data_IF_095280259938
#
_entry.id   IF_095280259938
#
_cell.length_a   1.000
_cell.length_b   1.000
_cell.length_c   1.000
_cell.angle_alpha   90.00
_cell.angle_beta   90.00
_cell.angle_gamma   90.00
#
_symmetry.space_group_name_H-M   'P 1'
#
loop_
_entity.id
_entity.type
_entity.pdbx_description
1 polymer ?
#
# COMPACT_ATOMS: atom_id res chain seq x y z
N UNK A 1 15.53 2.00 32.83
CA UNK A 1 14.82 1.77 32.11
C UNK A 1 14.58 0.52 31.22
N UNK A 2 14.00 -0.23 30.80
CA UNK A 2 14.09 -1.07 30.20
C UNK A 2 13.62 -0.74 28.32
N UNK A 3 14.46 -0.67 27.50
CA UNK A 3 14.43 -0.17 26.16
C UNK A 3 12.92 -1.02 25.35
N UNK A 4 12.09 0.03 25.13
CA UNK A 4 11.00 -0.16 24.71
C UNK A 4 11.10 -1.79 23.49
N UNK A 5 10.41 -2.81 23.49
CA UNK A 5 10.67 -3.41 22.01
C UNK A 5 9.77 -3.41 20.75
N UNK A 6 11.02 -3.32 19.25
CA UNK A 6 10.04 -2.90 18.76
C UNK A 6 8.74 -3.45 18.37
N UNK A 7 7.84 -2.42 17.88
CA UNK A 7 6.74 -3.04 17.44
C UNK A 7 6.45 -4.06 16.20
N UNK A 8 5.71 -5.16 16.41
CA UNK A 8 5.75 -5.84 15.64
C UNK A 8 4.44 -5.86 14.46
N UNK A 9 3.94 -4.75 14.92
CA UNK A 9 2.96 -4.01 14.15
C UNK A 9 3.28 -3.67 12.67
N UNK A 10 2.83 -4.52 11.28
CA UNK A 10 3.22 -4.59 10.05
C UNK A 10 2.12 -3.58 9.16
N UNK A 11 0.70 -3.33 9.85
CA UNK A 11 -0.60 -3.05 9.16
C UNK A 11 -0.86 -1.94 8.98
N UNK A 12 -1.41 -1.75 7.80
CA UNK A 12 -1.67 0.00 7.22
C UNK A 12 -2.68 -0.04 8.18
N UNK A 13 -2.75 1.61 8.38
CA UNK A 13 -3.97 2.15 8.98
C UNK A 13 -4.74 2.91 8.13
N UNK A 14 -4.46 3.28 6.64
CA UNK A 14 -4.81 3.76 5.73
C UNK A 14 -4.23 3.67 4.64
N UNK A 15 -4.91 2.93 3.21
CA UNK A 15 -4.41 3.05 1.67
C UNK A 15 -5.43 3.55 1.06
N UNK A 16 -5.02 4.42 -0.14
CA UNK A 16 -5.40 5.18 -0.49
C UNK A 16 -4.77 5.66 -2.17
N UNK A 17 -5.50 5.66 -2.92
CA UNK A 17 -4.75 5.73 -4.38
C UNK A 17 -5.68 6.50 -5.48
N UNK A 18 -5.25 8.00 -5.14
CA UNK A 18 -5.79 9.16 -5.57
C UNK A 18 -7.24 9.27 -4.65
N UNK A 19 -8.05 9.52 -5.58
CA UNK A 19 -9.44 9.88 -5.01
C UNK A 19 -10.32 8.50 -5.46
N UNK A 20 -9.52 7.13 -5.41
CA UNK A 20 -10.47 6.07 -6.15
C UNK A 20 -11.03 5.58 -4.94
N UNK A 21 -11.82 4.53 -5.15
CA UNK A 21 -13.18 4.15 -3.95
C UNK A 21 -11.83 2.34 -3.79
N UNK A 22 -11.57 1.98 -2.89
CA UNK A 22 -11.23 0.47 -3.35
C UNK A 22 -12.34 -0.48 -2.89
N UNK A 23 -12.02 -1.53 -3.20
CA UNK A 23 -13.46 -2.42 -2.98
C UNK A 23 -12.38 -3.98 -2.66
N UNK A 24 -12.67 -4.69 -1.30
CA UNK A 24 -13.91 -3.95 -0.86
C UNK A 24 -13.10 -2.84 0.15
N UNK A 25 -13.97 -2.21 0.86
CA UNK A 25 -13.56 -0.10 1.68
C UNK A 25 -12.33 -1.03 2.69
N UNK A 26 -11.12 -0.17 2.45
CA UNK A 26 -10.03 -0.29 3.35
C UNK A 26 -10.44 -0.83 4.89
N UNK A 27 -9.72 -1.44 5.36
CA UNK A 27 -9.38 -2.13 6.81
C UNK A 27 -8.35 -2.95 6.59
N UNK A 28 -7.35 -2.78 8.06
CA UNK A 28 -6.22 -3.26 8.38
C UNK A 28 -5.89 -4.96 8.28
N UNK A 29 -7.21 -5.48 8.03
CA UNK A 29 -6.92 -6.83 8.19
C UNK A 29 -7.41 -7.22 6.61
N UNK A 30 -7.81 -6.69 5.45
CA UNK A 30 -7.86 -7.18 4.34
C UNK A 30 -6.55 -6.60 3.18
N UNK A 31 -6.00 -7.91 2.73
CA UNK A 31 -4.84 -7.39 2.04
C UNK A 31 -5.42 -7.68 0.41
N UNK A 32 -5.96 -7.62 -0.04
CA UNK A 32 -6.77 -7.39 -1.42
C UNK A 32 -7.41 -6.60 -1.60
N UNK A 33 -6.97 -5.95 -2.63
CA UNK A 33 -8.32 -4.50 -2.96
C UNK A 33 -8.19 -4.79 -4.44
N UNK A 34 -9.65 -4.36 -5.07
CA UNK A 34 -9.81 -4.24 -6.45
C UNK A 34 -10.31 -2.57 -6.31
N UNK A 35 -10.00 -1.44 -7.39
CA UNK A 35 -10.34 -0.31 -8.29
C UNK A 35 -9.93 -0.05 -9.66
N UNK A 36 -11.28 0.55 -9.78
CA UNK A 36 -11.44 1.01 -11.70
C UNK A 36 -10.49 2.65 -11.25
N UNK A 37 -9.81 3.20 -12.88
CA UNK A 37 -9.84 4.51 -12.89
C UNK A 37 -9.71 4.47 -14.39
N UNK A 38 -9.70 5.85 -14.95
CA UNK A 38 -10.13 6.25 -16.36
C UNK A 38 -8.62 6.99 -16.31
N UNK A 39 -7.89 7.36 -14.73
CA UNK A 39 -6.86 8.20 -15.00
C UNK A 39 -5.47 7.56 -15.54
N UNK A 40 -4.40 8.66 -16.35
CA UNK A 40 -3.57 7.64 -16.55
C UNK A 40 -2.53 7.25 -15.42
N UNK A 41 -2.75 8.88 -14.44
CA UNK A 41 -1.68 8.25 -12.70
C UNK A 41 -2.47 8.42 -11.91
N UNK A 42 -2.04 7.75 -10.94
CA UNK A 42 -2.64 8.67 -9.05
C UNK A 42 -1.59 8.62 -8.24
N UNK A 43 -2.24 9.37 -7.21
CA UNK A 43 -1.01 9.01 -6.16
C UNK A 43 -1.05 8.01 -5.47
N UNK A 44 -0.44 7.19 -4.84
CA UNK A 44 -0.75 6.09 -3.91
C UNK A 44 0.28 6.64 -2.53
N UNK A 45 -0.76 6.52 -1.76
CA UNK A 45 -0.62 7.03 0.13
C UNK A 45 -0.70 5.99 1.02
N UNK A 46 0.37 5.58 1.41
CA UNK A 46 -0.13 4.00 2.44
C UNK A 46 0.21 4.96 3.50
N UNK A 47 -1.02 4.42 4.92
CA UNK A 47 0.22 5.40 5.99
C UNK A 47 0.57 4.01 6.90
N UNK A 48 1.31 3.26 7.52
CA UNK A 48 1.85 2.37 8.55
C UNK A 48 0.54 2.86 9.85
N UNK A 49 0.34 1.71 10.26
CA UNK A 49 -0.43 1.86 11.84
C UNK A 49 0.45 1.99 12.47
N UNK A 50 1.91 1.89 12.33
CA UNK A 50 3.22 2.23 13.42
C UNK A 50 4.08 3.14 12.59
N UNK A 51 4.09 4.34 13.21
CA UNK A 51 5.13 5.56 12.41
C UNK A 51 6.24 4.96 12.15
N UNK A 52 6.79 3.54 13.02
CA UNK A 52 8.45 3.34 12.57
C UNK A 52 8.20 2.33 11.61
N UNK A 53 7.11 1.51 11.00
CA UNK A 53 7.00 0.62 9.80
C UNK A 53 7.49 1.49 8.62
N UNK A 54 8.46 0.43 8.09
CA UNK A 54 8.72 0.97 6.59
C UNK A 54 7.50 -0.11 5.57
N UNK A 55 7.58 1.51 4.71
CA UNK A 55 6.70 1.14 3.33
C UNK A 55 7.18 0.82 2.18
N UNK A 56 7.00 -0.08 1.03
CA UNK A 56 7.55 -0.11 0.24
C UNK A 56 6.56 -0.79 -0.88
N UNK A 57 6.44 0.78 -1.71
CA UNK A 57 5.39 0.40 -3.09
C UNK A 57 5.71 0.02 -4.17
N UNK A 58 5.04 -0.77 -4.84
CA UNK A 58 5.66 -1.34 -6.60
C UNK A 58 4.16 -1.53 -7.54
N UNK A 59 4.48 -0.81 -8.32
CA UNK A 59 3.65 -0.79 -9.51
C UNK A 59 3.69 -2.46 -10.46
N UNK A 60 3.76 -3.33 -10.53
CA UNK A 60 3.79 -4.57 -11.32
C UNK A 60 5.82 -4.64 -10.51
N UNK A 61 6.88 -4.22 -11.58
CA UNK A 61 7.82 -4.67 -11.62
C UNK A 61 8.72 -3.15 -10.92
N UNK A 62 8.05 -1.97 -11.50
CA UNK A 62 8.51 -0.77 -11.07
C UNK A 62 8.03 0.04 -9.18
N UNK A 63 8.87 0.32 -9.07
CA UNK A 63 8.98 0.91 -7.64
C UNK A 63 8.61 2.25 -7.70
N UNK A 64 7.90 2.57 -6.56
CA UNK A 64 6.97 4.21 -6.61
C UNK A 64 6.98 4.54 -5.28
N UNK A 65 7.68 5.76 -5.22
CA UNK A 65 7.63 6.16 -3.52
C UNK A 65 6.50 6.69 -3.51
N UNK A 66 6.17 5.65 -1.94
CA UNK A 66 4.87 6.03 -1.06
C UNK A 66 4.84 7.58 -1.62
N UNK A 67 3.73 8.10 -1.54
CA UNK A 67 3.04 9.59 -1.78
C UNK A 67 3.28 9.86 -3.19
N UNK A 68 3.59 9.14 -3.97
CA UNK A 68 4.25 9.77 -5.09
C UNK A 68 3.06 9.06 -6.48
N UNK A 69 3.08 9.82 -7.69
CA UNK A 69 1.65 9.32 -8.38
C UNK A 69 2.53 8.12 -9.59
N UNK A 70 1.62 7.30 -9.42
CA UNK A 70 2.55 5.57 -10.29
C UNK A 70 1.28 6.24 -11.69
N UNK A 71 1.64 5.33 -12.40
CA UNK A 71 1.33 6.00 -13.46
C UNK A 71 1.02 4.38 -14.43
N UNK A 72 -0.41 4.17 -14.53
CA UNK A 72 -1.19 3.12 -14.85
C UNK A 72 -0.82 2.51 -16.90
N UNK A 73 -1.15 1.27 -16.70
CA UNK A 73 -0.74 0.87 -18.33
C UNK A 73 -3.12 0.45 -18.97
N UNK A 74 -3.43 0.66 -19.78
CA UNK A 74 -4.35 -0.15 -20.05
C UNK A 74 -4.74 -1.92 -19.10
N UNK A 75 -5.63 -1.74 -18.59
CA UNK A 75 -5.76 -2.96 -18.31
C UNK A 75 -5.72 -3.32 -16.60
N UNK A 76 -4.91 -4.72 -16.34
CA UNK A 76 -4.76 -4.61 -14.67
C UNK A 76 -3.53 -4.19 -14.21
N UNK A 77 -3.81 -3.14 -13.70
CA UNK A 77 -1.91 -2.64 -12.76
C UNK A 77 -2.20 -3.59 -11.19
N UNK A 78 -1.01 -4.37 -10.84
CA UNK A 78 -0.90 -4.82 -9.76
C UNK A 78 0.07 -4.19 -9.14
N UNK A 79 -0.44 -3.10 -7.70
CA UNK A 79 0.37 -2.25 -6.61
C UNK A 79 0.23 -3.19 -5.55
N UNK A 80 1.48 -3.66 -5.00
CA UNK A 80 1.78 -3.97 -3.93
C UNK A 80 2.69 -3.05 -2.85
N UNK A 81 2.46 -3.05 -1.99
CA UNK A 81 2.57 -2.33 -0.72
C UNK A 81 3.05 -3.44 0.47
N UNK A 82 4.81 -3.52 0.68
CA UNK A 82 4.84 -4.17 1.78
C UNK A 82 5.60 -2.92 2.72
N UNK A 83 4.92 -3.65 4.27
CA UNK A 83 5.21 -3.01 5.06
C UNK A 83 5.94 -3.88 5.68
N UNK A 84 6.96 -3.40 6.28
CA UNK A 84 7.95 -4.06 7.49
C UNK A 84 8.22 -3.11 8.77
N UNK A 85 7.79 -4.45 9.61
CA UNK A 85 7.62 -3.44 11.06
C UNK A 85 8.66 -2.53 11.86
N UNK A 86 8.62 -2.07 12.45
CA UNK A 86 10.46 -1.49 13.14
C UNK A 86 10.80 -2.62 13.74
N UNK A 87 10.30 -3.51 14.03
CA UNK A 87 11.48 -4.85 14.66
C UNK A 87 11.88 -5.70 12.93
N UNK A 88 11.89 -5.40 12.27
CA UNK A 88 12.83 -5.25 10.94
C UNK A 88 12.26 -6.64 10.67
N UNK A 89 11.24 -7.43 10.85
CA UNK A 89 11.28 -9.11 10.77
C UNK A 89 9.32 -9.22 10.53
N UNK A 90 8.64 -8.46 10.77
CA UNK A 90 7.37 -8.50 10.73
C UNK A 90 7.09 -7.55 9.53
N UNK A 91 6.51 -8.76 8.38
CA UNK A 91 6.03 -8.04 7.30
C UNK A 91 4.77 -7.89 6.72
N UNK A 92 4.19 -7.58 6.21
CA UNK A 92 2.84 -7.83 5.56
C UNK A 92 2.59 -7.03 4.00
N UNK A 93 1.91 -7.82 3.13
CA UNK A 93 2.26 -7.49 2.01
C UNK A 93 0.19 -7.26 1.64
N UNK A 94 0.11 -6.22 1.06
CA UNK A 94 -1.44 -5.66 0.57
C UNK A 94 -1.42 -5.73 -1.19
N UNK A 95 -1.93 -5.80 -1.66
CA UNK A 95 -1.89 -5.96 -2.89
C UNK A 95 -3.02 -5.37 -3.26
N UNK A 96 -3.53 -4.43 -4.18
CA UNK A 96 -4.53 -3.56 -5.27
C UNK A 96 -4.04 -3.76 -6.96
N UNK A 97 -5.48 -4.45 -7.34
CA UNK A 97 -5.74 -4.81 -8.58
C UNK A 97 -6.34 -3.39 -9.20
N UNK A 98 -5.65 -2.71 -9.88
CA UNK A 98 -6.20 -1.15 -10.61
C UNK A 98 -6.67 -1.47 -11.87
N UNK A 99 -7.70 -1.55 -12.47
CA UNK A 99 -7.98 -1.76 -14.04
C UNK A 99 -7.70 -0.50 -14.30
N UNK A 100 -7.34 -0.25 -15.10
CA UNK A 100 -7.45 0.97 -15.91
C UNK A 100 -8.09 1.21 -17.07
N UNK A 101 -8.74 1.78 -17.66
CA UNK A 101 -10.24 1.49 -18.74
C UNK A 101 -9.93 2.66 -19.85
#
# INVERSE_FOLDING_TARGET
VTPATPSNNAALSDLKIGSLTLDPAFTSETTTYTTTTSNATNTITATPADAKAAIEVKVGEAEVDNGSAATWQEGSNTVTIKVTAADGKTTKTYTVTVTKS
#
